data_IF_499546989883
#
_entry.id   IF_499546989883
#
_cell.length_a   1.000
_cell.length_b   1.000
_cell.length_c   1.000
_cell.angle_alpha   90.00
_cell.angle_beta   90.00
_cell.angle_gamma   90.00
#
_symmetry.space_group_name_H-M   'P 1'
#
loop_
_entity.id
_entity.type
_entity.pdbx_description
1 polymer ?
#
# COMPACT_ATOMS: atom_id res chain seq x y z
N UNK A 1 -13.25 -26.64 17.58
CA UNK A 1 -12.76 -26.52 16.13
C UNK A 1 -12.64 -27.49 15.63
N UNK A 2 -13.93 -27.79 14.49
CA UNK A 2 -13.68 -28.93 13.51
C UNK A 2 -13.10 -27.94 12.00
N UNK A 3 -12.18 -29.63 11.73
CA UNK A 3 -11.16 -29.19 10.75
C UNK A 3 -11.96 -28.54 9.33
N UNK A 4 -13.43 -28.30 9.12
CA UNK A 4 -13.81 -27.11 8.39
C UNK A 4 -13.89 -25.71 8.34
N UNK A 5 -13.97 -25.83 10.20
CA UNK A 5 -14.20 -24.54 10.36
C UNK A 5 -13.01 -23.66 10.38
N UNK A 6 -11.69 -24.49 10.76
CA UNK A 6 -9.96 -24.21 10.71
C UNK A 6 -9.74 -23.38 9.08
N UNK A 7 -10.15 -24.11 7.96
CA UNK A 7 -9.76 -24.33 6.29
C UNK A 7 -10.46 -22.87 5.91
N UNK A 8 -11.82 -22.98 6.78
CA UNK A 8 -12.89 -21.98 6.84
C UNK A 8 -12.05 -20.65 6.94
N UNK A 9 -11.94 -20.28 8.43
CA UNK A 9 -11.07 -19.46 8.70
C UNK A 9 -9.41 -18.84 8.32
N UNK A 10 -8.93 -19.69 7.51
CA UNK A 10 -7.34 -19.83 6.80
C UNK A 10 -8.06 -19.18 5.60
N UNK A 11 -8.75 -19.73 5.08
CA UNK A 11 -9.26 -19.17 3.37
C UNK A 11 -9.85 -17.73 3.48
N UNK A 12 -10.19 -17.00 4.78
CA UNK A 12 -10.68 -16.08 4.58
C UNK A 12 -9.33 -14.96 4.54
N UNK A 13 -8.46 -15.23 5.28
CA UNK A 13 -6.91 -13.94 5.55
C UNK A 13 -6.33 -13.59 4.53
N UNK A 14 -5.60 -12.61 4.41
CA UNK A 14 -5.10 -11.90 3.83
C UNK A 14 -3.96 -11.51 4.36
N UNK A 15 -2.57 -11.95 4.26
CA UNK A 15 -1.84 -11.24 4.77
C UNK A 15 -0.75 -10.50 3.71
N UNK A 16 -0.60 -9.10 4.11
CA UNK A 16 0.19 -8.70 3.03
C UNK A 16 1.43 -7.63 3.77
N UNK A 17 2.33 -7.10 2.95
CA UNK A 17 2.78 -5.45 3.64
C UNK A 17 2.83 -4.81 2.34
N UNK A 18 3.61 -3.52 2.74
CA UNK A 18 3.44 -2.37 1.59
C UNK A 18 4.58 -1.65 2.10
N UNK A 19 5.76 -2.02 0.42
CA UNK A 19 6.87 -1.37 0.35
C UNK A 19 6.79 -0.51 -0.52
N UNK A 20 7.62 0.62 -0.20
CA UNK A 20 7.81 1.71 -0.81
C UNK A 20 9.09 2.26 -0.50
N UNK A 21 9.23 3.55 -1.49
CA UNK A 21 10.75 4.52 -0.75
C UNK A 21 9.75 5.24 0.17
N UNK A 22 10.34 6.07 0.82
CA UNK A 22 10.15 7.30 1.39
C UNK A 22 9.22 8.49 0.80
N UNK A 23 8.64 8.62 1.79
CA UNK A 23 7.40 10.38 1.36
C UNK A 23 6.51 9.25 0.22
N UNK A 24 6.30 8.05 -0.55
CA UNK A 24 5.30 7.59 -1.37
C UNK A 24 4.41 7.90 -1.55
N UNK A 25 4.14 7.69 -0.05
CA UNK A 25 2.48 7.66 0.44
C UNK A 25 2.13 6.06 1.57
N UNK A 26 3.04 5.50 1.39
CA UNK A 26 2.61 4.30 2.06
C UNK A 26 1.57 4.41 3.03
N UNK A 27 1.95 5.52 4.63
CA UNK A 27 1.11 5.65 5.64
C UNK A 27 -0.25 5.91 5.31
N UNK A 28 -0.47 6.96 3.96
CA UNK A 28 -1.85 7.28 3.54
C UNK A 28 -2.36 6.55 3.26
N UNK A 29 -2.04 5.67 2.29
CA UNK A 29 -2.39 4.16 1.54
C UNK A 29 -3.12 3.38 3.12
N UNK A 30 -2.35 2.81 3.57
CA UNK A 30 -2.80 2.73 4.93
C UNK A 30 -3.80 2.99 6.19
N UNK A 31 -3.58 4.63 6.32
CA UNK A 31 -4.75 5.19 6.75
C UNK A 31 -6.39 4.77 5.76
N UNK A 32 -6.24 4.65 4.56
CA UNK A 32 -7.38 4.28 3.45
C UNK A 32 -7.98 3.21 3.53
N UNK A 33 -6.93 2.23 3.96
CA UNK A 33 -7.53 1.11 4.13
C UNK A 33 -8.15 0.83 5.51
N UNK A 34 -7.63 1.42 6.40
CA UNK A 34 -8.26 1.52 7.83
C UNK A 34 -9.73 2.35 7.54
N UNK A 35 -9.45 3.29 6.79
CA UNK A 35 -11.34 3.96 6.66
C UNK A 35 -12.29 3.31 6.15
N UNK A 36 -11.96 2.16 4.81
CA UNK A 36 -12.43 1.86 3.64
C UNK A 36 -13.39 0.64 4.59
N UNK A 37 -12.16 0.04 5.23
CA UNK A 37 -12.66 -1.00 6.20
C UNK A 37 -13.95 -0.84 6.99
N UNK A 38 -13.95 0.45 7.62
CA UNK A 38 -14.87 0.87 8.77
C UNK A 38 -14.03 0.45 9.72
N UNK A 39 -13.05 0.09 9.70
CA UNK A 39 -12.24 0.17 10.96
C UNK A 39 -12.22 1.54 11.99
N UNK A 40 -12.10 2.39 11.01
CA UNK A 40 -11.87 3.54 11.67
C UNK A 40 -13.25 4.50 11.04
N UNK A 41 -13.94 4.75 12.04
CA UNK A 41 -15.56 5.45 11.74
C UNK A 41 -15.33 7.19 11.08
N UNK A 42 -14.11 7.64 11.13
CA UNK A 42 -13.58 9.00 10.72
C UNK A 42 -12.36 8.83 10.29
N UNK A 43 -12.30 9.28 8.67
CA UNK A 43 -11.20 9.91 8.09
C UNK A 43 -11.20 11.39 7.93
N UNK A 44 -11.09 11.84 8.84
CA UNK A 44 -11.30 13.39 9.43
C UNK A 44 -10.22 13.93 10.48
N UNK A 45 -9.54 13.02 10.97
CA UNK A 45 -8.42 13.81 12.12
C UNK A 45 -7.30 14.26 11.58
N UNK A 46 -6.81 13.98 10.42
CA UNK A 46 -5.19 13.87 9.79
C UNK A 46 -5.92 15.34 8.86
N UNK A 47 -6.46 15.25 7.69
CA UNK A 47 -6.58 16.80 6.93
C UNK A 47 -6.64 18.35 7.36
N UNK A 48 -7.26 18.19 8.82
CA UNK A 48 -7.19 19.04 9.84
C UNK A 48 -6.66 19.33 10.33
N UNK A 49 -5.32 18.74 10.49
CA UNK A 49 -3.62 19.19 10.76
C UNK A 49 -2.08 19.36 10.06
N UNK A 50 -3.01 19.47 8.51
CA UNK A 50 -1.67 19.71 7.60
C UNK A 50 -1.27 21.35 7.66
N UNK A 51 -1.35 21.65 8.62
CA UNK A 51 -0.76 23.52 9.22
C UNK A 51 0.02 22.92 10.21
N UNK A 52 0.45 22.18 10.97
CA UNK A 52 2.21 22.00 11.84
C UNK A 52 2.87 20.56 12.24
N UNK A 53 3.73 21.03 12.56
CA UNK A 53 5.06 19.93 12.81
C UNK A 53 4.35 18.55 13.93
N UNK A 54 2.90 17.97 13.44
CA UNK A 54 2.21 17.45 15.05
C UNK A 54 1.17 16.42 14.55
N UNK A 55 1.44 15.73 13.20
CA UNK A 55 0.41 14.78 12.81
C UNK A 55 0.68 13.30 13.41
N UNK A 56 2.68 13.08 13.33
CA UNK A 56 2.94 11.84 14.06
C UNK A 56 2.70 11.63 15.92
N UNK A 57 2.10 12.80 16.65
CA UNK A 57 1.90 12.68 17.78
C UNK A 57 0.77 12.46 18.35
N UNK A 58 -0.27 13.00 17.17
CA UNK A 58 -1.54 12.92 17.71
C UNK A 58 -2.22 11.35 17.37
N UNK A 59 -1.34 10.41 16.23
CA UNK A 59 -1.50 8.84 15.90
C UNK A 59 -1.00 7.94 16.93
N UNK A 60 -0.15 8.53 17.71
CA UNK A 60 0.21 7.90 18.89
C UNK A 60 -0.65 7.53 19.70
N UNK A 61 -1.11 9.09 20.00
CA UNK A 61 -1.83 9.12 21.21
C UNK A 61 -3.56 8.27 20.73
N UNK A 62 -4.35 8.29 19.58
CA UNK A 62 -5.41 7.68 18.93
C UNK A 62 -5.16 6.56 18.94
N UNK A 63 -3.78 5.73 19.12
CA UNK A 63 -3.51 4.34 19.26
C UNK A 63 -3.56 4.04 20.52
N UNK A 64 -3.31 4.55 21.61
CA UNK A 64 -2.84 4.69 22.94
C UNK A 64 -4.63 4.24 23.47
N UNK A 65 -5.20 4.78 22.80
CA UNK A 65 -7.09 5.34 23.12
C UNK A 65 -7.87 3.20 22.59
N UNK A 66 -7.10 3.41 21.25
CA UNK A 66 -7.89 2.62 20.85
C UNK A 66 -7.29 0.85 20.88
N UNK A 67 -6.35 0.79 21.58
CA UNK A 67 -5.93 -0.41 21.32
C UNK A 67 -4.63 -0.89 20.20
N UNK A 68 -4.62 -0.25 19.16
CA UNK A 68 -4.16 -0.52 18.49
C UNK A 68 -2.51 0.20 18.58
N UNK A 69 -0.91 -0.40 18.86
CA UNK A 69 -0.22 -0.68 19.09
C UNK A 69 1.09 -1.11 17.59
N UNK A 70 1.50 0.55 17.67
CA UNK A 70 2.51 0.65 16.74
C UNK A 70 4.04 0.58 17.63
N UNK A 71 3.97 -0.10 18.37
CA UNK A 71 5.22 -0.82 19.59
C UNK A 71 6.02 -1.65 18.01
N UNK A 72 5.39 -2.58 17.07
CA UNK A 72 5.42 -3.36 16.55
C UNK A 72 4.05 -4.39 15.96
N UNK A 73 4.63 -4.49 14.75
CA UNK A 73 3.92 -6.03 13.69
C UNK A 73 2.85 -5.95 12.74
N UNK A 74 1.73 -5.65 13.59
CA UNK A 74 0.63 -6.05 12.46
C UNK A 74 -1.00 -5.32 12.82
N UNK A 75 -0.90 -4.45 11.59
CA UNK A 75 -2.71 -3.94 11.47
C UNK A 75 -3.69 -5.51 11.08
N UNK A 76 -4.74 -5.28 12.12
CA UNK A 76 -5.60 -6.25 11.27
C UNK A 76 -7.06 -5.50 11.17
N UNK A 77 -7.78 -5.87 9.82
CA UNK A 77 -8.94 -5.21 9.33
C UNK A 77 -9.97 -6.11 8.40
N UNK A 78 -11.05 -5.38 8.94
CA UNK A 78 -12.13 -6.81 7.65
C UNK A 78 -12.65 -5.97 6.71
N UNK A 79 -12.16 -6.76 5.61
CA UNK A 79 -12.88 -5.87 4.49
C UNK A 79 -13.76 -7.26 3.31
N UNK A 80 -15.04 -6.87 3.40
CA UNK A 80 -16.08 -7.60 2.54
C UNK A 80 -15.99 -8.92 3.53
N UNK A 81 -15.81 -10.04 3.06
CA UNK A 81 -16.18 -11.51 3.79
C UNK A 81 -14.71 -11.61 3.81
N UNK A 82 -13.32 -11.24 4.29
CA UNK A 82 -12.00 -11.42 4.04
C UNK A 82 -11.73 -10.44 5.70
N UNK A 83 -10.32 -11.03 5.88
CA UNK A 83 -9.77 -10.51 7.33
C UNK A 83 -8.48 -10.07 6.50
N UNK A 84 -8.19 -8.79 6.77
CA UNK A 84 -6.62 -8.69 6.47
C UNK A 84 -5.45 -8.61 7.88
N UNK A 85 -4.33 -8.68 7.45
CA UNK A 85 -3.46 -8.64 8.09
C UNK A 85 -2.50 -7.69 7.37
N UNK A 86 -2.19 -6.59 7.67
CA UNK A 86 -1.03 -5.70 7.09
C UNK A 86 0.16 -5.77 8.08
N UNK A 87 1.11 -6.47 8.00
CA UNK A 87 2.30 -6.22 8.46
C UNK A 87 3.12 -4.71 7.74
N UNK A 88 3.85 -3.75 8.94
CA UNK A 88 4.07 -2.76 8.24
C UNK A 88 5.46 -3.16 8.73
N UNK A 89 6.24 -2.76 7.27
CA UNK A 89 7.72 -2.42 7.01
C UNK A 89 8.03 -1.46 7.54
N UNK A 90 9.17 -0.85 8.67
CA UNK A 90 9.58 0.26 8.89
C UNK A 90 9.95 1.23 7.80
N UNK A 91 9.60 2.15 7.66
CA UNK A 91 10.12 3.20 5.92
C UNK A 91 11.49 4.22 6.94
N UNK A 92 12.44 4.53 6.88
CA UNK A 92 13.05 5.63 6.49
C UNK A 92 14.66 5.80 7.19
N UNK A 93 14.98 4.81 7.63
CA UNK A 93 15.91 4.95 8.68
C UNK A 93 16.67 2.90 9.22
N UNK A 94 15.28 2.53 9.42
CA UNK A 94 16.02 0.74 9.95
C UNK A 94 15.93 0.20 8.71
N UNK A 95 16.20 0.09 7.91
CA UNK A 95 16.41 -0.50 7.00
C UNK A 95 17.68 -2.01 7.01
N UNK A 96 17.05 -2.80 8.35
CA UNK A 96 17.46 -3.63 9.40
C UNK A 96 16.50 -4.87 9.09
N UNK A 97 17.71 -6.21 9.40
CA UNK A 97 16.94 -7.66 9.03
C UNK A 97 15.45 -7.53 9.38
N UNK A 98 14.78 -6.71 10.33
CA UNK A 98 13.70 -6.88 10.73
C UNK A 98 12.29 -6.45 9.28
N UNK A 99 12.87 -5.43 8.70
CA UNK A 99 12.27 -5.62 7.24
C UNK A 99 12.26 -6.95 6.44
N UNK A 100 13.45 -7.87 6.35
CA UNK A 100 13.65 -8.30 5.46
C UNK A 100 12.53 -9.75 6.16
N UNK A 101 12.39 -9.89 7.27
CA UNK A 101 11.79 -11.06 8.38
C UNK A 101 10.27 -10.19 8.18
N UNK A 102 9.74 -9.10 7.94
CA UNK A 102 8.12 -9.12 7.70
C UNK A 102 7.65 -9.27 6.49
N UNK A 103 9.07 -9.60 5.58
CA UNK A 103 8.33 -10.06 4.22
C UNK A 103 8.50 -11.92 4.31
N UNK A 104 9.13 -12.02 5.00
CA UNK A 104 8.89 -13.80 5.22
C UNK A 104 7.51 -14.08 5.91
N UNK A 105 6.81 -13.26 6.13
CA UNK A 105 5.53 -13.54 7.31
C UNK A 105 4.40 -13.13 6.83
N UNK A 106 4.56 -12.52 4.98
CA UNK A 106 3.68 -12.16 4.29
C UNK A 106 3.50 -13.03 3.00
N UNK A 107 2.03 -12.99 2.48
CA UNK A 107 1.43 -14.03 1.50
C UNK A 107 1.66 -13.27 0.42
N UNK A 108 1.70 -11.83 0.34
CA UNK A 108 1.48 -10.65 -0.72
C UNK A 108 2.47 -9.69 -0.53
N UNK A 109 2.68 -8.70 -1.47
CA UNK A 109 3.20 -7.46 -1.37
C UNK A 109 2.21 -6.33 -2.16
N UNK A 110 2.22 -5.22 -1.58
CA UNK A 110 1.83 -4.11 -2.62
C UNK A 110 3.10 -2.92 -2.58
N UNK A 111 3.64 -2.47 -3.81
CA UNK A 111 4.76 -1.86 -4.07
C UNK A 111 3.96 -0.56 -4.76
N UNK A 112 4.56 0.35 -3.95
CA UNK A 112 3.89 1.85 -3.56
C UNK A 112 4.83 2.89 -4.60
N UNK A 113 4.20 3.28 -5.19
CA UNK A 113 5.43 4.22 -6.43
C UNK A 113 5.24 5.62 -6.08
N UNK A 114 5.86 6.97 -6.31
CA UNK A 114 5.06 7.86 -6.32
C UNK A 114 5.69 8.29 -7.76
N UNK A 115 3.83 8.76 -8.75
CA UNK A 115 3.76 8.96 -10.03
C UNK A 115 5.01 10.06 -10.58
N UNK A 116 5.32 10.72 -9.99
CA UNK A 116 6.63 12.06 -10.45
C UNK A 116 8.05 11.34 -9.97
N UNK A 117 8.29 10.33 -9.54
CA UNK A 117 9.67 10.37 -9.16
C UNK A 117 9.35 8.77 -9.33
N UNK A 118 8.86 7.65 -9.84
CA UNK A 118 8.98 6.18 -10.35
C UNK A 118 9.51 5.14 -9.57
N UNK A 119 10.17 4.29 -10.05
CA UNK A 119 10.90 3.68 -9.16
C UNK A 119 12.17 3.81 -8.51
N UNK A 120 12.28 4.07 -7.38
CA UNK A 120 13.76 4.42 -6.83
C UNK A 120 14.37 3.20 -5.75
N UNK A 121 15.62 3.73 -5.27
CA UNK A 121 16.60 2.88 -5.15
C UNK A 121 16.06 1.60 -3.72
N UNK A 122 15.27 2.31 -3.18
CA UNK A 122 14.76 1.67 -2.33
C UNK A 122 13.73 0.93 -2.58
N UNK A 123 12.65 1.34 -3.15
CA UNK A 123 11.40 0.26 -3.76
C UNK A 123 12.34 -0.80 -4.17
N UNK A 124 13.10 -0.62 -5.41
CA UNK A 124 14.29 -1.67 -5.97
C UNK A 124 14.36 -2.62 -5.27
N UNK A 125 15.04 -1.95 -4.11
CA UNK A 125 15.86 -3.48 -2.92
C UNK A 125 14.52 -3.88 -2.52
N UNK A 126 13.89 -3.53 -2.24
CA UNK A 126 12.45 -4.57 -0.99
C UNK A 126 11.93 -5.18 -2.15
N UNK A 127 12.00 -4.97 -3.53
CA UNK A 127 11.23 -5.43 -4.16
C UNK A 127 12.49 -6.98 -4.70
N UNK A 128 13.51 -6.68 -5.10
CA UNK A 128 14.70 -8.32 -5.22
C UNK A 128 14.44 -8.95 -3.98
N UNK A 129 13.72 -8.53 -2.59
CA UNK A 129 13.70 -9.39 -1.82
C UNK A 129 12.50 -10.31 -1.46
N UNK A 130 11.48 -9.17 -1.98
CA UNK A 130 10.22 -10.16 -2.48
C UNK A 130 10.36 -10.92 -3.91
N UNK A 131 11.16 -10.42 -4.70
CA UNK A 131 11.20 -11.00 -5.84
C UNK A 131 12.54 -13.34 -5.15
N UNK A 132 12.96 -12.71 -4.29
CA UNK A 132 14.59 -13.89 -4.00
C UNK A 132 13.27 -15.03 -3.14
N UNK A 133 11.71 -14.52 -2.48
CA UNK A 133 10.93 -14.91 -1.59
C UNK A 133 9.82 -15.91 -2.54
N UNK A 134 9.80 -15.22 -3.98
CA UNK A 134 8.60 -15.37 -4.92
C UNK A 134 7.44 -15.68 -4.44
N UNK A 135 7.29 -14.03 -3.97
CA UNK A 135 6.24 -13.00 -3.20
C UNK A 135 5.27 -12.32 -4.40
N UNK A 136 3.96 -12.70 -4.55
CA UNK A 136 3.40 -12.28 -5.40
C UNK A 136 3.45 -10.25 -5.24
N UNK A 137 3.52 -9.35 -6.34
CA UNK A 137 3.88 -7.90 -6.13
C UNK A 137 2.62 -7.26 -6.83
N UNK A 138 1.62 -6.58 -6.08
CA UNK A 138 1.12 -5.14 -7.01
C UNK A 138 1.35 -3.97 -6.85
N UNK A 139 1.26 -3.59 -8.16
CA UNK A 139 2.31 -1.88 -8.07
C UNK A 139 0.82 -0.72 -7.71
N UNK A 140 1.59 -0.04 -7.00
CA UNK A 140 0.17 1.07 -7.07
C UNK A 140 0.70 2.53 -7.38
N UNK A 141 0.44 2.66 -8.00
CA UNK A 141 0.96 4.52 -8.68
C UNK A 141 0.36 5.36 -7.64
N UNK A 142 0.83 6.01 -6.95
CA UNK A 142 0.19 7.23 -6.14
C UNK A 142 0.65 8.64 -6.44
N UNK A 143 -0.70 9.26 -5.76
CA UNK A 143 -0.39 10.89 -6.00
C UNK A 143 -0.31 11.45 -7.41
N UNK A 144 -0.85 10.84 -8.17
CA UNK A 144 -1.54 11.33 -9.54
C UNK A 144 -2.17 12.55 -9.95
N UNK A 145 -2.71 12.73 -8.52
CA UNK A 145 -3.35 14.39 -8.53
C UNK A 145 -2.47 15.70 -8.34
N UNK A 146 -1.07 15.20 -9.02
CA UNK A 146 0.23 15.98 -8.98
C UNK A 146 0.65 15.61 -10.29
N UNK A 147 1.60 16.64 -10.82
CA UNK A 147 2.61 16.96 -11.68
C UNK A 147 3.30 16.11 -11.78
N UNK A 148 3.84 15.47 -12.32
CA UNK A 148 4.47 13.76 -12.86
C UNK A 148 4.56 12.74 -13.83
N UNK A 149 5.21 11.69 -13.95
CA UNK A 149 6.10 11.31 -15.46
C UNK A 149 4.64 10.71 -15.86
N UNK A 150 4.80 10.13 -17.23
CA UNK A 150 3.66 9.66 -18.33
C UNK A 150 3.46 8.33 -17.87
N UNK A 151 2.66 7.45 -17.64
CA UNK A 151 2.23 6.29 -17.51
C UNK A 151 3.19 5.44 -18.59
N UNK A 152 3.14 5.20 -19.15
CA UNK A 152 3.86 4.48 -20.13
C UNK A 152 5.21 4.75 -19.81
N UNK A 153 5.84 5.67 -19.64
CA UNK A 153 7.35 6.03 -19.58
C UNK A 153 7.72 5.43 -18.06
N UNK A 154 6.73 5.04 -17.08
CA UNK A 154 6.90 4.82 -15.50
C UNK A 154 6.38 3.25 -16.01
N UNK A 155 5.60 2.98 -16.34
CA UNK A 155 5.49 1.76 -17.04
C UNK A 155 6.70 0.41 -17.51
N UNK A 156 7.32 1.51 -18.70
CA UNK A 156 8.81 1.00 -19.11
C UNK A 156 9.73 1.41 -18.46
N UNK A 157 9.61 1.78 -17.49
CA UNK A 157 10.63 2.28 -16.48
C UNK A 157 10.54 1.21 -14.85
N UNK A 158 9.76 0.37 -14.83
CA UNK A 158 8.93 -0.69 -14.04
C UNK A 158 9.54 -1.99 -14.61
N UNK A 159 9.00 -1.73 -16.36
CA UNK A 159 9.73 -3.26 -17.00
C UNK A 159 10.95 -3.21 -17.10
N UNK A 160 11.86 -2.42 -17.54
CA UNK A 160 12.84 -2.42 -17.56
C UNK A 160 14.27 -2.74 -15.90
N UNK A 161 13.67 -1.90 -15.02
CA UNK A 161 14.42 -1.88 -13.80
C UNK A 161 13.77 -3.48 -13.26
N UNK A 162 12.99 -3.93 -13.49
CA UNK A 162 12.13 -5.37 -12.38
C UNK A 162 12.63 -6.48 -13.50
N UNK A 163 12.54 -6.13 -14.74
CA UNK A 163 12.61 -7.08 -15.62
C UNK A 163 11.70 -8.51 -15.66
N UNK A 164 10.55 -7.44 -15.24
CA UNK A 164 8.91 -8.54 -15.22
C UNK A 164 8.37 -7.52 -16.47
N UNK A 165 7.00 -8.67 -16.72
CA UNK A 165 6.02 -7.64 -17.60
C UNK A 165 5.07 -7.02 -16.41
N UNK A 166 4.80 -5.63 -16.62
CA UNK A 166 3.75 -5.16 -15.92
C UNK A 166 2.64 -5.69 -16.67
N UNK A 167 1.39 -5.94 -15.55
CA UNK A 167 -0.08 -5.91 -16.34
C UNK A 167 -1.23 -5.10 -16.07
N UNK A 168 -1.47 -3.75 -16.62
CA UNK A 168 -2.10 -2.75 -15.88
C UNK A 168 -3.23 -2.92 -15.48
N UNK A 169 -3.95 -3.50 -14.37
CA UNK A 169 -5.46 -3.98 -14.16
C UNK A 169 -6.26 -2.45 -14.72
N UNK A 170 -5.74 -1.33 -14.02
CA UNK A 170 -6.45 -0.03 -14.23
C UNK A 170 -5.32 1.22 -15.15
N UNK A 171 -6.48 1.48 -15.91
CA UNK A 171 -4.99 2.35 -16.60
C UNK A 171 -5.78 4.12 -16.09
N UNK A 172 -5.23 5.40 -15.75
CA UNK A 172 -5.18 6.46 -15.54
C UNK A 172 -6.18 7.12 -16.75
N UNK A 173 -7.21 7.94 -16.29
CA UNK A 173 -7.76 9.12 -17.37
C UNK A 173 -7.46 10.67 -17.19
N UNK A 174 -6.55 11.22 -18.16
CA UNK A 174 -6.26 12.46 -18.14
C UNK A 174 -4.63 12.57 -17.20
N UNK A 175 -3.76 13.31 -17.51
CA UNK A 175 -2.70 13.95 -17.16
C UNK A 175 -2.34 13.68 -15.70
N UNK A 176 -1.02 13.30 -15.05
CA UNK A 176 -0.62 13.80 -13.87
C UNK A 176 -0.60 15.19 -13.37
N UNK A 177 -1.48 15.67 -12.36
CA UNK A 177 -2.24 16.83 -11.56
C UNK A 177 -3.83 17.00 -12.53
N UNK A 178 -3.81 16.41 -13.49
CA UNK A 178 -5.22 16.39 -14.24
C UNK A 178 -6.44 15.55 -14.08
N UNK A 179 -5.92 14.65 -13.18
CA UNK A 179 -7.13 13.64 -12.62
C UNK A 179 -8.30 13.08 -12.68
N UNK A 180 -8.92 12.76 -13.92
CA UNK A 180 -10.69 12.11 -14.55
C UNK A 180 -10.60 11.32 -12.97
N UNK A 181 -10.17 10.36 -13.40
CA UNK A 181 -10.85 8.84 -12.97
C UNK A 181 -9.74 7.89 -13.47
N UNK A 182 -9.74 6.48 -13.43
CA UNK A 182 -9.50 5.29 -13.92
C UNK A 182 -10.67 4.58 -14.92
N UNK A 183 -9.89 3.99 -15.77
CA UNK A 183 -10.70 2.69 -16.22
C UNK A 183 -9.82 1.47 -16.11
N UNK A 184 -11.19 0.66 -15.45
CA UNK A 184 -10.68 -0.71 -15.58
C UNK A 184 -10.76 -1.16 -16.55
N UNK A 185 -8.98 -2.29 -17.21
CA UNK A 185 -8.71 -2.86 -18.27
C UNK A 185 -9.71 -4.13 -18.27
N UNK A 186 -10.40 -4.99 -17.25
CA UNK A 186 -10.78 -6.49 -17.21
C UNK A 186 -12.30 -6.38 -17.99
N UNK A 187 -12.67 -5.25 -17.61
CA UNK A 187 -14.54 -5.04 -18.27
C UNK A 187 -14.68 -3.58 -18.94
N UNK A 188 -13.53 -2.61 -18.65
CA UNK A 188 -13.63 -1.68 -19.69
C UNK A 188 -14.64 -0.52 -19.02
N UNK A 189 -14.80 -0.77 -17.55
CA UNK A 189 -15.68 0.04 -17.01
C UNK A 189 -14.76 1.40 -16.55
N UNK A 190 -15.18 2.41 -16.56
CA UNK A 190 -14.62 3.76 -16.11
C UNK A 190 -15.17 4.46 -14.58
N UNK A 191 -14.11 4.60 -13.99
CA UNK A 191 -14.56 5.14 -12.33
C UNK A 191 -14.02 6.78 -12.37
N UNK A 192 -14.67 7.61 -12.15
CA UNK A 192 -14.62 8.68 -12.02
C UNK A 192 -13.91 9.51 -11.11
N UNK A 193 -12.88 10.25 -11.07
CA UNK A 193 -12.80 10.95 -9.72
C UNK A 193 -12.75 12.69 -9.78
N UNK A 194 -13.65 12.98 -9.58
CA UNK A 194 -14.14 14.33 -9.52
C UNK A 194 -13.28 14.99 -8.90
#
# INVERSE_FOLDING_TARGET
MNSAEIVSEASRRRTFAIISHPDAGKTTLTEKFLLYSGAVQEAGAVKARSGGRGATSDWMELERQRGISISSTVLQFPYGDKQFNLLDTPGHRDFSEDTYRVLTAVDAVIMVLDTAKGLESQTLKLFDVCRSHNLPVLTFSNKYDRPGRDPLELLDEVEQQIQLRATPATWPVGIPGDFRGVIDRRDGSYVRFT
#
